data_IF_016959387026
#
_entry.id   IF_016959387026
#
_cell.length_a   1.000
_cell.length_b   1.000
_cell.length_c   1.000
_cell.angle_alpha   90.00
_cell.angle_beta   90.00
_cell.angle_gamma   90.00
#
_symmetry.space_group_name_H-M   'P 1'
#
loop_
_entity.id
_entity.type
_entity.pdbx_description
1 polymer ?
#
# COMPACT_ATOMS: atom_id res chain seq x y z
N UNK A 1 -0.68 -2.74 -19.12
CA UNK A 1 -0.49 -3.61 -17.72
C UNK A 1 1.62 -3.60 -17.99
N UNK A 2 1.58 -2.84 -16.68
CA UNK A 2 3.19 -1.86 -16.51
C UNK A 2 4.46 -3.47 -16.14
N UNK A 3 5.42 -2.62 -16.27
CA UNK A 3 6.55 -4.06 -16.30
C UNK A 3 6.38 -5.06 -15.12
N UNK A 4 6.97 -6.42 -15.27
CA UNK A 4 6.70 -6.99 -13.94
C UNK A 4 7.50 -6.75 -13.04
N UNK A 5 7.21 -5.94 -11.74
CA UNK A 5 7.71 -6.22 -10.87
C UNK A 5 8.01 -7.30 -9.64
N UNK A 6 9.06 -8.19 -10.36
CA UNK A 6 8.39 -9.77 -9.85
C UNK A 6 9.13 -9.41 -8.36
N UNK A 7 10.53 -8.81 -8.57
CA UNK A 7 11.20 -8.84 -6.81
C UNK A 7 10.56 -7.96 -5.98
N UNK A 8 9.38 -6.81 -6.31
CA UNK A 8 8.87 -5.99 -5.93
C UNK A 8 7.67 -6.95 -4.97
N UNK A 9 7.13 -7.42 -5.82
CA UNK A 9 5.91 -8.02 -5.64
C UNK A 9 6.33 -9.76 -5.03
N UNK A 10 7.35 -10.35 -5.16
CA UNK A 10 7.37 -10.99 -4.20
C UNK A 10 7.86 -10.97 -2.86
N UNK A 11 8.87 -9.55 -2.85
CA UNK A 11 9.36 -9.60 -1.48
C UNK A 11 8.06 -8.73 -0.73
N UNK A 12 7.28 -7.81 -1.46
CA UNK A 12 5.50 -7.64 -0.46
C UNK A 12 4.80 -8.38 0.46
N UNK A 13 4.62 -9.10 -0.94
CA UNK A 13 3.67 -10.64 -0.30
C UNK A 13 5.03 -11.37 0.98
N UNK A 14 5.98 -11.57 0.63
CA UNK A 14 6.83 -11.79 1.92
C UNK A 14 6.45 -11.25 2.94
N UNK A 15 6.90 -9.87 3.08
CA UNK A 15 6.33 -9.05 4.11
C UNK A 15 5.28 -9.40 4.96
N UNK A 16 4.23 -9.54 4.54
CA UNK A 16 2.64 -9.77 4.70
C UNK A 16 2.48 -11.23 4.90
N UNK A 17 3.15 -11.83 4.73
CA UNK A 17 3.26 -13.04 5.90
C UNK A 17 4.26 -13.57 6.92
N UNK A 18 5.09 -12.77 6.46
CA UNK A 18 6.22 -12.86 7.99
C UNK A 18 5.56 -11.88 8.74
N UNK A 19 4.74 -10.87 8.88
CA UNK A 19 3.97 -10.31 9.60
C UNK A 19 3.05 -11.06 10.20
N UNK A 20 2.75 -11.67 9.48
CA UNK A 20 1.40 -12.91 10.25
C UNK A 20 2.12 -13.64 10.77
N UNK A 21 2.89 -14.47 10.79
CA UNK A 21 4.10 -15.55 11.30
C UNK A 21 4.62 -15.04 12.54
N UNK A 22 5.25 -13.16 12.84
CA UNK A 22 5.48 -12.97 13.72
C UNK A 22 4.52 -12.62 14.82
N UNK A 23 3.54 -12.00 14.06
CA UNK A 23 1.84 -11.17 15.12
C UNK A 23 1.77 -12.89 16.44
N UNK A 24 1.68 -13.81 15.41
CA UNK A 24 1.61 -15.34 16.26
C UNK A 24 2.38 -15.53 17.31
N UNK A 25 3.44 -15.34 16.76
CA UNK A 25 4.93 -15.62 17.51
C UNK A 25 5.17 -14.66 18.59
N UNK A 26 4.96 -13.38 18.75
CA UNK A 26 4.76 -12.41 19.71
C UNK A 26 3.43 -12.04 20.66
N UNK A 27 2.62 -12.75 20.67
CA UNK A 27 1.48 -12.62 20.46
C UNK A 27 1.42 -12.37 22.16
N UNK A 28 2.15 -13.93 22.86
CA UNK A 28 2.09 -13.89 24.25
C UNK A 28 2.91 -12.92 24.60
N UNK A 29 3.98 -12.28 24.62
CA UNK A 29 4.03 -10.94 24.95
C UNK A 29 3.81 -9.90 24.76
N UNK A 30 2.06 -9.76 24.29
CA UNK A 30 1.70 -8.40 23.75
C UNK A 30 1.88 -7.94 22.62
N UNK A 31 2.65 -8.26 21.86
CA UNK A 31 3.48 -7.54 20.61
C UNK A 31 2.06 -7.77 19.97
N UNK A 32 1.71 -6.64 18.72
CA UNK A 32 0.53 -6.99 17.57
C UNK A 32 1.20 -6.29 16.63
N UNK A 33 1.27 -7.10 15.48
CA UNK A 33 1.84 -7.25 14.11
C UNK A 33 1.42 -6.73 12.83
N UNK A 34 0.84 -6.31 12.18
CA UNK A 34 0.00 -6.16 11.09
C UNK A 34 0.78 -4.97 9.88
N UNK A 35 -0.13 -5.01 8.60
CA UNK A 35 0.56 -4.46 7.57
C UNK A 35 -0.26 -3.59 7.07
N UNK A 36 -0.36 -2.60 6.64
CA UNK A 36 -0.44 -1.17 5.90
C UNK A 36 -0.26 -1.50 4.77
N UNK A 37 -1.74 -1.80 3.73
CA UNK A 37 -0.81 -2.26 2.13
C UNK A 37 -1.53 -1.21 1.40
N UNK A 38 -0.73 -0.30 0.45
CA UNK A 38 -1.44 1.45 0.15
C UNK A 38 -1.48 0.64 -1.47
N UNK A 39 -2.06 1.52 -1.88
CA UNK A 39 -2.62 1.13 -3.01
C UNK A 39 -1.80 2.57 -3.93
N UNK A 40 -1.94 2.67 -4.74
CA UNK A 40 -1.18 3.87 -6.09
C UNK A 40 -1.81 5.46 -4.84
N UNK A 41 -0.72 5.58 -4.53
CA UNK A 41 -0.31 7.08 -4.18
C UNK A 41 0.76 8.01 -4.76
N UNK A 42 0.36 9.42 -4.49
CA UNK A 42 0.98 10.31 -4.31
C UNK A 42 1.76 10.77 -3.44
N UNK A 43 3.50 10.55 -3.72
CA UNK A 43 4.56 10.33 -2.67
C UNK A 43 5.55 11.10 -3.37
N UNK A 44 6.82 11.94 -2.55
CA UNK A 44 8.08 11.84 -3.64
C UNK A 44 9.12 10.99 -4.07
N UNK A 45 9.21 9.68 -3.55
CA UNK A 45 9.51 9.09 -4.17
C UNK A 45 8.62 7.80 -5.76
N UNK A 46 7.32 8.31 -5.52
CA UNK A 46 6.60 7.68 -6.92
C UNK A 46 6.92 8.99 -7.74
N UNK A 47 6.52 10.40 -7.67
CA UNK A 47 7.27 11.83 -7.91
C UNK A 47 8.39 11.70 -8.86
N UNK A 48 9.18 11.30 -7.69
CA UNK A 48 10.70 10.88 -8.39
C UNK A 48 11.01 9.59 -9.59
N UNK A 49 10.33 8.61 -9.45
CA UNK A 49 9.72 7.93 -10.41
C UNK A 49 9.46 7.97 -11.83
N UNK A 50 8.15 8.28 -11.68
CA UNK A 50 7.69 9.06 -12.34
C UNK A 50 8.47 10.00 -13.71
N UNK A 51 9.33 10.52 -12.87
CA UNK A 51 10.02 11.80 -13.68
C UNK A 51 10.70 11.40 -14.20
N UNK A 52 11.58 10.26 -13.41
CA UNK A 52 12.60 9.34 -14.06
C UNK A 52 12.39 8.64 -15.41
N UNK A 53 10.99 8.54 -15.68
CA UNK A 53 10.89 7.88 -16.28
C UNK A 53 9.72 8.23 -17.82
N UNK A 54 9.81 9.99 -17.42
CA UNK A 54 9.19 10.24 -17.85
C UNK A 54 10.35 11.37 -19.41
N UNK A 55 11.59 10.50 -19.42
CA UNK A 55 12.29 10.82 -20.51
C UNK A 55 12.20 11.02 -21.31
N UNK A 56 10.88 10.04 -21.76
CA UNK A 56 10.09 10.11 -23.01
C UNK A 56 8.49 10.02 -23.49
N UNK A 57 7.90 10.77 -22.70
CA UNK A 57 6.70 10.95 -22.44
C UNK A 57 5.77 12.19 -22.07
N UNK A 58 4.33 11.96 -22.27
CA UNK A 58 3.53 13.16 -21.34
C UNK A 58 2.86 12.37 -20.01
N UNK A 59 3.29 13.42 -18.72
CA UNK A 59 3.36 13.04 -17.63
C UNK A 59 1.68 13.08 -17.40
N UNK A 60 1.40 13.96 -17.66
CA UNK A 60 -0.31 14.09 -17.41
C UNK A 60 -0.94 13.00 -17.66
N UNK A 61 -1.11 12.09 -19.09
CA UNK A 61 -1.56 11.25 -19.25
C UNK A 61 -1.37 9.73 -18.80
N UNK A 62 0.04 10.15 -17.86
CA UNK A 62 0.15 8.63 -17.43
C UNK A 62 -0.57 8.72 -15.43
N UNK A 63 -0.60 9.89 -15.14
CA UNK A 63 -1.48 10.16 -13.97
C UNK A 63 -2.60 10.27 -14.06
N UNK A 64 -3.36 10.59 -15.31
CA UNK A 64 -4.84 10.27 -15.62
C UNK A 64 -5.15 8.61 -15.86
N UNK A 65 -4.08 7.88 -16.68
CA UNK A 65 -4.25 6.64 -16.67
C UNK A 65 -3.91 6.09 -15.41
N UNK A 66 -3.23 6.89 -14.73
CA UNK A 66 -3.14 6.12 -12.68
C UNK A 66 -4.53 6.26 -12.15
N UNK A 67 -4.94 7.38 -12.05
CA UNK A 67 -6.69 8.00 -11.37
C UNK A 67 -7.53 6.84 -12.26
N UNK A 68 -7.65 6.39 -13.34
CA UNK A 68 -8.33 5.67 -13.92
C UNK A 68 -8.53 4.44 -13.17
N UNK A 69 -7.27 3.61 -12.46
CA UNK A 69 -7.54 3.15 -11.88
C UNK A 69 -7.85 2.92 -10.25
N UNK A 70 -8.50 4.13 -9.65
CA UNK A 70 -8.92 4.32 -8.42
C UNK A 70 -10.43 4.43 -8.35
N UNK A 71 -11.33 3.44 -8.13
CA UNK A 71 -12.36 3.79 -8.08
C UNK A 71 -12.88 4.73 -7.20
N UNK A 72 -12.69 5.47 -6.77
CA UNK A 72 -13.23 6.77 -5.43
C UNK A 72 -12.57 7.81 -6.19
N UNK A 73 -12.01 8.15 -7.30
CA UNK A 73 -11.24 8.43 -8.11
C UNK A 73 -10.82 9.93 -7.47
N UNK A 74 -10.22 9.76 -6.54
CA UNK A 74 -9.12 10.73 -5.42
C UNK A 74 -7.39 10.23 -5.88
N UNK A 75 -6.72 10.63 -5.63
CA UNK A 75 -5.06 9.90 -5.66
C UNK A 75 -5.08 10.31 -4.06
N UNK A 76 -4.67 9.00 -3.16
CA UNK A 76 -4.47 9.19 -1.95
C UNK A 76 -3.02 9.40 -1.99
N UNK A 77 -2.30 9.79 -0.53
CA UNK A 77 -1.19 10.10 -0.38
C UNK A 77 -0.39 9.18 1.22
N UNK A 78 0.43 9.76 1.48
CA UNK A 78 1.22 9.44 2.71
C UNK A 78 -0.01 9.53 4.18
N UNK A 79 -0.75 10.26 4.25
CA UNK A 79 -1.43 10.67 4.80
C UNK A 79 -2.53 9.63 5.19
N UNK A 80 -2.70 8.76 4.26
CA UNK A 80 -3.89 8.12 3.88
C UNK A 80 -3.36 6.66 4.80
N UNK A 81 -1.91 6.30 4.18
CA UNK A 81 -1.17 5.43 4.98
C UNK A 81 -0.95 5.73 6.12
N UNK A 82 -0.80 7.25 6.64
CA UNK A 82 -0.52 7.80 8.07
C UNK A 82 -1.21 7.27 9.09
N UNK A 83 -2.51 7.32 9.05
CA UNK A 83 -4.01 7.31 9.54
C UNK A 83 -4.13 5.79 9.48
N UNK A 84 -4.34 5.12 8.78
CA UNK A 84 -4.32 3.62 8.97
C UNK A 84 -3.32 2.98 9.66
N UNK A 85 -2.26 3.14 9.57
CA UNK A 85 -1.09 2.65 10.84
C UNK A 85 -1.03 3.34 12.08
N UNK A 86 -1.79 4.61 11.99
CA UNK A 86 -2.00 5.24 13.72
C UNK A 86 -3.36 4.34 14.31
N UNK A 87 -4.13 3.89 13.38
CA UNK A 87 -5.25 3.40 13.79
C UNK A 87 -4.63 2.13 14.45
N UNK A 88 -3.85 1.66 13.59
CA UNK A 88 -3.18 -0.15 14.23
C UNK A 88 -2.24 -0.05 15.12
N UNK A 89 -1.47 1.02 15.51
CA UNK A 89 -0.48 1.51 16.36
C UNK A 89 -1.40 1.78 17.79
N UNK A 90 -2.67 2.20 17.79
CA UNK A 90 -3.44 2.63 18.84
C UNK A 90 -4.05 1.83 20.02
N UNK A 91 -4.52 1.82 21.01
CA UNK A 91 -5.03 1.16 21.64
C UNK A 91 -6.87 0.60 20.92
N UNK A 92 -7.41 1.26 20.46
CA UNK A 92 -8.38 1.21 19.57
C UNK A 92 -8.32 -0.05 18.69
N UNK A 93 -7.12 -0.59 18.22
CA UNK A 93 -7.02 -1.80 17.57
C UNK A 93 -6.19 -2.71 18.30
N UNK A 94 -6.07 -2.87 20.02
CA UNK A 94 -6.08 -3.61 20.79
C UNK A 94 -6.16 -5.59 20.24
N UNK A 95 -7.32 -5.48 20.02
CA UNK A 95 -7.29 -6.88 19.23
C UNK A 95 -7.37 -7.64 17.78
N UNK A 96 -7.01 -6.32 16.91
CA UNK A 96 -6.26 -6.41 16.02
C UNK A 96 -4.83 -6.99 15.92
N UNK A 97 -4.55 -7.95 15.01
CA UNK A 97 -3.12 -8.96 14.70
C UNK A 97 -2.82 -9.99 13.98
N UNK A 98 -1.91 -10.19 12.90
CA UNK A 98 -1.66 -10.50 11.98
C UNK A 98 -2.80 -10.54 10.50
N UNK A 99 -3.00 -9.25 10.48
CA UNK A 99 -3.90 -9.24 9.19
C UNK A 99 -3.25 -7.82 8.69
N UNK A 100 -4.35 -7.45 7.79
CA UNK A 100 -3.60 -5.88 6.85
C UNK A 100 -4.96 -4.89 6.38
N UNK A 101 -4.39 -4.04 6.96
CA UNK A 101 -5.56 -2.81 6.20
C UNK A 101 -5.25 -2.24 4.96
N UNK A 102 -5.79 -2.77 3.54
CA UNK A 102 -5.82 -1.99 2.37
C UNK A 102 -5.97 -0.59 2.37
N UNK A 103 -5.49 0.14 1.59
CA UNK A 103 -5.26 1.44 1.60
C UNK A 103 -5.17 1.88 -0.21
N UNK A 104 -6.60 2.07 -1.01
CA UNK A 104 -6.14 1.93 -2.04
C UNK A 104 -7.13 1.96 -3.16
N UNK A 105 -8.19 2.57 -2.75
CA UNK A 105 -9.59 3.67 -3.07
C UNK A 105 -9.98 2.64 -4.10
N UNK A 106 -10.53 1.39 -3.36
CA UNK A 106 -10.79 0.30 -4.15
C UNK A 106 -10.38 -0.54 -5.13
N UNK A 107 -9.15 -0.09 -5.50
CA UNK A 107 -7.98 -1.03 -6.77
C UNK A 107 -8.04 -2.24 -6.60
N UNK A 108 -7.70 -3.05 -5.48
CA UNK A 108 -7.65 -4.36 -5.29
C UNK A 108 -8.94 -5.17 -5.76
N UNK A 109 -9.90 -4.29 -5.73
CA UNK A 109 -11.50 -5.06 -5.54
C UNK A 109 -12.13 -5.30 -7.26
N UNK A 110 -11.66 -4.27 -7.63
CA UNK A 110 -11.86 -4.72 -9.04
C UNK A 110 -10.97 -5.69 -10.63
N UNK A 111 -11.79 -5.89 -11.68
CA UNK A 111 -10.91 -6.57 -12.27
C UNK A 111 -11.31 -6.50 -13.92
N UNK A 112 -12.48 -5.68 -13.98
CA UNK A 112 -12.84 -4.88 -14.99
C UNK A 112 -12.13 -3.49 -16.01
#
# INVERSE_FOLDING_TARGET
TGNAQVGYAATKAGVIQLSRVVAVQYAPKGIRVNTVVPGQLHTPMVEARLAKQRAGGDVTELLKQRQKRIPLAIEGDGRDTANAALFLASDEARFITGTEIVVDGGMTVRCD
#
